data_IF_647897595277
#
_entry.id   IF_647897595277
#
_cell.length_a   1.000
_cell.length_b   1.000
_cell.length_c   1.000
_cell.angle_alpha   90.00
_cell.angle_beta   90.00
_cell.angle_gamma   90.00
#
_symmetry.space_group_name_H-M   'P 1'
#
loop_
_entity.id
_entity.type
_entity.pdbx_description
1 polymer ?
#
# COMPACT_ATOMS: atom_id res chain seq x y z
N UNK A 1 -0.94 -13.07 25.92
CA UNK A 1 -1.03 -14.56 26.05
C UNK A 1 -0.27 -15.25 24.46
N UNK A 2 0.77 -15.55 24.41
CA UNK A 2 1.43 -16.17 22.97
C UNK A 2 0.72 -17.75 22.87
N UNK A 3 0.16 -17.60 21.67
CA UNK A 3 -0.23 -18.99 20.96
C UNK A 3 0.49 -20.12 21.12
N UNK A 4 0.21 -21.28 21.85
CA UNK A 4 0.95 -22.18 21.90
C UNK A 4 1.66 -23.38 20.51
N UNK A 5 0.47 -23.24 19.54
CA UNK A 5 0.79 -23.13 18.14
C UNK A 5 2.22 -22.49 17.31
N UNK A 6 2.60 -21.27 18.15
CA UNK A 6 3.78 -20.59 17.24
C UNK A 6 4.64 -21.12 18.12
N UNK A 7 4.66 -21.34 19.27
CA UNK A 7 5.92 -21.34 20.13
C UNK A 7 6.37 -23.36 19.56
N UNK A 8 5.27 -23.87 19.02
CA UNK A 8 6.07 -25.36 18.42
C UNK A 8 6.04 -25.01 16.94
N UNK A 9 6.12 -23.94 16.30
CA UNK A 9 6.29 -23.89 14.81
C UNK A 9 8.00 -23.23 14.89
N UNK A 10 8.55 -22.28 15.88
CA UNK A 10 10.05 -22.64 16.23
C UNK A 10 10.85 -23.51 16.48
N UNK A 11 10.60 -24.12 16.60
CA UNK A 11 11.29 -25.56 17.07
C UNK A 11 11.28 -26.39 16.53
N UNK A 12 10.88 -26.73 15.32
CA UNK A 12 11.02 -27.82 14.50
C UNK A 12 11.99 -27.33 13.09
N UNK A 13 12.93 -28.38 12.75
CA UNK A 13 13.34 -28.76 12.06
C UNK A 13 13.89 -27.79 10.63
N UNK A 14 14.88 -27.19 10.56
CA UNK A 14 15.83 -26.96 9.76
C UNK A 14 15.45 -27.62 8.48
N UNK A 15 14.76 -27.15 7.04
CA UNK A 15 14.99 -28.08 5.73
C UNK A 15 16.16 -26.71 5.54
N UNK A 16 17.34 -27.35 5.07
CA UNK A 16 18.34 -26.76 4.26
C UNK A 16 17.89 -26.89 2.63
N UNK A 17 17.13 -25.41 2.31
CA UNK A 17 16.99 -25.92 0.82
C UNK A 17 17.95 -26.08 0.22
N UNK A 18 18.06 -26.70 -0.49
CA UNK A 18 19.61 -27.23 -1.35
C UNK A 18 19.30 -26.01 -2.50
N UNK A 19 20.87 -25.59 -3.04
CA UNK A 19 20.99 -24.78 -3.88
C UNK A 19 20.25 -23.41 -4.36
N UNK A 20 20.05 -22.67 -3.19
CA UNK A 20 19.89 -21.39 -3.20
C UNK A 20 20.59 -20.29 -2.35
N UNK A 21 21.13 -19.41 -3.63
CA UNK A 21 22.62 -18.69 -2.69
C UNK A 21 21.75 -18.09 -1.41
N UNK A 22 22.95 -17.89 -1.11
CA UNK A 22 22.58 -17.72 0.70
C UNK A 22 23.55 -16.26 0.65
N UNK A 23 22.86 -15.48 1.17
CA UNK A 23 23.36 -14.30 1.64
C UNK A 23 24.69 -14.42 3.16
N UNK A 24 26.14 -13.67 2.74
CA UNK A 24 26.96 -14.37 3.77
C UNK A 24 26.55 -13.59 5.33
N UNK A 25 26.74 -14.36 6.18
CA UNK A 25 26.79 -13.72 7.55
C UNK A 25 28.10 -12.66 8.06
N UNK A 26 27.66 -11.72 8.46
CA UNK A 26 29.31 -11.16 9.12
C UNK A 26 29.07 -11.96 10.89
N UNK A 27 30.24 -12.56 11.80
CA UNK A 27 30.42 -12.32 12.44
C UNK A 27 29.94 -11.77 13.61
N UNK A 28 28.60 -12.21 14.64
CA UNK A 28 28.21 -11.23 15.46
C UNK A 28 27.06 -10.39 15.00
N UNK A 29 27.28 -10.20 13.47
CA UNK A 29 26.10 -8.84 13.17
C UNK A 29 24.99 -9.49 12.18
N UNK A 30 25.39 -11.05 11.83
CA UNK A 30 24.45 -11.15 10.97
C UNK A 30 24.43 -11.03 9.57
N UNK A 31 23.19 -10.77 9.18
CA UNK A 31 23.19 -9.85 8.12
C UNK A 31 22.75 -8.14 8.00
N UNK A 32 22.93 -7.75 9.23
CA UNK A 32 22.38 -6.15 9.83
C UNK A 32 22.78 -5.10 8.97
N UNK A 33 24.37 -5.18 8.49
CA UNK A 33 24.69 -4.59 8.29
C UNK A 33 25.01 -4.01 6.48
N UNK A 34 23.98 -5.69 5.82
CA UNK A 34 23.47 -5.29 4.78
C UNK A 34 22.27 -4.51 4.40
N UNK A 35 21.40 -4.37 5.65
CA UNK A 35 20.05 -4.05 5.30
C UNK A 35 20.11 -2.84 6.40
N UNK A 36 21.25 -2.20 7.30
CA UNK A 36 21.43 -1.32 7.60
C UNK A 36 22.06 -0.10 6.34
N UNK A 37 21.25 1.07 6.23
CA UNK A 37 21.57 2.46 5.71
C UNK A 37 20.21 3.96 5.37
N UNK A 38 21.01 4.62 4.73
CA UNK A 38 20.10 6.35 5.21
C UNK A 38 18.77 5.86 4.52
N UNK A 39 18.71 4.91 3.61
CA UNK A 39 17.23 4.80 2.77
C UNK A 39 16.47 3.58 3.57
N UNK A 40 17.09 2.98 4.72
CA UNK A 40 16.05 2.29 5.46
C UNK A 40 16.24 0.71 4.63
N UNK A 41 15.76 -0.29 5.49
CA UNK A 41 16.21 -1.71 5.75
C UNK A 41 15.45 -2.18 4.71
N UNK A 42 14.21 -1.70 3.97
CA UNK A 42 13.74 -2.31 2.63
C UNK A 42 14.59 -1.82 1.68
N UNK A 43 14.64 -0.93 1.34
CA UNK A 43 16.11 -0.48 0.43
C UNK A 43 17.44 -1.59 0.63
N UNK A 44 17.98 -1.72 1.84
CA UNK A 44 19.00 -2.69 1.73
C UNK A 44 18.34 -3.80 1.56
N UNK A 45 17.32 -4.27 1.94
CA UNK A 45 16.55 -5.69 0.82
C UNK A 45 16.39 -5.96 -0.35
N UNK A 46 16.36 -4.72 -0.66
CA UNK A 46 16.29 -4.53 -2.38
C UNK A 46 17.88 -4.54 -3.23
N UNK A 47 18.66 -3.92 -2.29
CA UNK A 47 20.52 -4.14 -2.81
C UNK A 47 20.46 -5.77 -2.81
N UNK A 48 20.56 -6.53 -1.58
CA UNK A 48 20.64 -7.66 -1.35
C UNK A 48 19.89 -8.57 -2.08
N UNK A 49 18.49 -8.35 -2.66
CA UNK A 49 17.90 -8.86 -4.13
C UNK A 49 19.04 -8.54 -5.63
N UNK A 50 19.51 -7.44 -5.76
CA UNK A 50 20.17 -7.13 -6.46
C UNK A 50 21.59 -8.10 -6.92
N UNK A 51 22.00 -8.26 -5.89
CA UNK A 51 23.06 -8.78 -5.44
C UNK A 51 23.11 -10.33 -5.26
N UNK A 52 22.24 -10.96 -4.58
CA UNK A 52 22.17 -12.39 -4.65
C UNK A 52 20.94 -12.69 -5.50
N UNK A 53 20.06 -11.76 -6.30
CA UNK A 53 18.39 -12.52 -6.23
C UNK A 53 18.82 -12.84 -8.03
N UNK A 54 20.06 -13.05 -8.83
CA UNK A 54 20.26 -12.75 -9.78
C UNK A 54 20.00 -14.40 -10.69
N UNK A 55 19.76 -15.12 -10.19
CA UNK A 55 19.20 -16.24 -9.87
C UNK A 55 17.35 -17.05 -10.08
N UNK A 56 17.19 -15.88 -10.23
CA UNK A 56 15.68 -15.35 -10.09
C UNK A 56 15.40 -16.01 -8.03
N UNK A 57 16.46 -16.24 -7.25
CA UNK A 57 16.08 -16.55 -6.10
C UNK A 57 17.07 -16.48 -4.99
N UNK A 58 17.03 -16.53 -3.80
CA UNK A 58 18.10 -16.22 -2.72
C UNK A 58 17.50 -16.12 -1.20
N UNK A 59 18.43 -16.62 -0.50
CA UNK A 59 18.25 -16.67 1.34
C UNK A 59 19.03 -15.93 1.84
N UNK A 60 17.93 -15.50 3.03
CA UNK A 60 18.67 -14.27 3.79
C UNK A 60 19.20 -15.58 5.74
N UNK A 61 19.78 -15.56 5.73
CA UNK A 61 20.23 -16.52 7.22
C UNK A 61 19.45 -15.32 8.30
N UNK A 62 18.50 -15.61 9.36
CA UNK A 62 17.99 -14.82 10.48
C UNK A 62 18.70 -15.09 11.77
N UNK A 63 18.46 -14.40 12.60
CA UNK A 63 18.93 -15.19 14.12
C UNK A 63 18.28 -16.46 14.69
N UNK A 64 19.08 -17.28 15.11
CA UNK A 64 18.47 -18.59 15.80
C UNK A 64 18.02 -20.02 14.65
N UNK A 65 19.32 -19.27 12.84
CA UNK A 65 19.97 -20.21 12.39
C UNK A 65 18.45 -20.57 10.89
N UNK A 66 17.49 -20.12 11.29
CA UNK A 66 16.51 -19.67 10.35
C UNK A 66 16.62 -19.51 8.80
N UNK A 67 16.10 -19.19 7.72
CA UNK A 67 16.30 -18.27 6.75
C UNK A 67 15.03 -18.00 5.78
N UNK A 68 15.02 -17.14 5.69
CA UNK A 68 14.14 -16.75 4.88
C UNK A 68 14.27 -16.63 3.24
N UNK A 69 13.41 -16.75 2.42
CA UNK A 69 13.64 -16.89 0.80
C UNK A 69 12.76 -15.86 0.09
N UNK A 70 13.47 -15.39 -0.95
CA UNK A 70 13.04 -14.34 -1.33
C UNK A 70 13.23 -14.54 -3.12
N UNK A 71 11.82 -14.55 -3.67
CA UNK A 71 11.99 -15.02 -5.26
C UNK A 71 11.81 -13.44 -5.43
N UNK A 72 12.77 -12.98 -6.72
CA UNK A 72 13.23 -12.12 -7.60
C UNK A 72 12.75 -12.39 -9.08
N UNK A 73 12.48 -13.42 -9.59
CA UNK A 73 12.34 -13.37 -11.04
C UNK A 73 10.50 -13.56 -11.39
N UNK A 74 10.03 -13.24 -12.00
CA UNK A 74 8.53 -13.46 -12.84
C UNK A 74 8.38 -14.97 -12.78
N UNK A 75 9.42 -15.51 -13.54
CA UNK A 75 9.07 -17.34 -13.89
C UNK A 75 8.70 -18.29 -12.39
N UNK A 76 9.75 -17.45 -11.44
CA UNK A 76 9.25 -18.39 -10.14
C UNK A 76 8.13 -17.84 -9.09
N UNK A 77 7.89 -16.10 -9.17
CA UNK A 77 6.53 -15.39 -8.88
C UNK A 77 5.58 -16.22 -9.74
N UNK A 78 5.77 -16.50 -10.58
CA UNK A 78 3.93 -17.30 -10.95
C UNK A 78 3.63 -18.95 -10.74
N UNK A 79 4.90 -19.39 -9.85
CA UNK A 79 4.29 -20.64 -9.72
C UNK A 79 3.97 -20.16 -7.59
N UNK A 80 4.24 -19.42 -7.09
CA UNK A 80 4.06 -18.87 -5.75
C UNK A 80 3.07 -18.13 -5.56
N UNK A 81 2.56 -17.76 -6.88
CA UNK A 81 1.00 -16.48 -6.90
C UNK A 81 -0.28 -17.90 -6.88
N UNK A 82 0.09 -18.91 -7.20
CA UNK A 82 -0.91 -19.99 -7.32
C UNK A 82 -1.35 -20.15 -5.81
N UNK A 83 -2.74 -20.06 -5.90
CA UNK A 83 -3.85 -20.09 -4.83
C UNK A 83 -4.48 -21.61 -4.49
N UNK A 84 -3.99 -22.51 -5.23
CA UNK A 84 -4.33 -23.87 -5.00
C UNK A 84 -2.90 -24.42 -4.01
N UNK A 85 -1.68 -24.05 -4.45
CA UNK A 85 -0.49 -23.88 -3.88
C UNK A 85 -0.19 -23.65 -2.61
N UNK A 86 -0.76 -22.20 -2.47
CA UNK A 86 0.28 -21.88 -1.90
C UNK A 86 -1.04 -20.40 -1.12
N UNK A 87 -0.49 -20.42 0.36
CA UNK A 87 -1.48 -18.84 1.03
C UNK A 87 -0.42 -18.00 1.49
N UNK A 88 -1.17 -16.99 2.06
CA UNK A 88 -0.45 -15.72 2.58
C UNK A 88 -0.42 -16.43 3.56
N UNK A 89 1.29 -15.87 3.90
CA UNK A 89 2.20 -16.02 5.37
C UNK A 89 2.30 -14.99 6.14
N UNK A 90 1.81 -14.24 7.28
CA UNK A 90 1.72 -13.62 8.43
C UNK A 90 2.98 -13.45 8.77
N UNK A 91 3.69 -12.58 8.07
CA UNK A 91 5.32 -12.73 9.04
C UNK A 91 5.32 -11.54 9.82
N UNK A 92 6.98 -11.74 10.88
CA UNK A 92 6.73 -10.56 12.25
C UNK A 92 6.20 -9.51 11.88
N UNK A 93 6.59 -8.78 11.37
CA UNK A 93 6.29 -7.20 10.60
C UNK A 93 4.95 -7.47 10.68
N UNK A 94 3.62 -8.15 10.16
CA UNK A 94 2.39 -8.66 9.98
C UNK A 94 1.82 -8.55 11.64
N UNK A 95 2.32 -9.11 12.43
CA UNK A 95 2.47 -9.37 13.83
C UNK A 95 2.40 -8.51 14.70
N UNK A 96 3.16 -7.32 14.35
CA UNK A 96 3.70 -6.26 14.63
C UNK A 96 2.71 -5.23 14.35
N UNK A 97 2.18 -4.98 13.53
CA UNK A 97 0.85 -4.27 12.78
C UNK A 97 -0.39 -5.02 13.46
N UNK A 98 -0.41 -6.05 13.73
CA UNK A 98 -1.83 -6.85 14.58
C UNK A 98 -2.04 -6.17 15.67
N UNK A 99 -0.83 -5.50 16.46
CA UNK A 99 -0.77 -4.74 17.76
C UNK A 99 -1.77 -3.42 17.90
N UNK A 100 -1.51 -2.84 16.41
CA UNK A 100 -2.28 -1.47 15.95
C UNK A 100 -3.51 -2.10 15.59
N UNK A 101 -4.00 -2.36 14.79
CA UNK A 101 -5.23 -2.63 13.99
C UNK A 101 -5.84 -3.82 13.97
N UNK A 102 -5.18 -4.67 14.97
CA UNK A 102 -6.16 -6.38 15.49
C UNK A 102 -6.33 -6.57 14.31
N UNK A 103 -7.22 -8.12 14.64
CA UNK A 103 -7.25 -8.87 13.01
C UNK A 103 -8.38 -8.49 11.50
N UNK A 104 -7.76 -7.23 11.68
CA UNK A 104 -8.71 -6.55 10.23
C UNK A 104 -8.38 -7.81 8.99
N UNK A 105 -8.79 -7.08 7.85
CA UNK A 105 -8.70 -7.77 6.58
C UNK A 105 -6.92 -8.22 5.81
N UNK A 106 -6.13 -7.25 6.45
CA UNK A 106 -4.83 -7.35 6.13
C UNK A 106 -3.87 -8.03 6.86
N UNK A 107 -4.54 -8.05 8.86
CA UNK A 107 -3.25 -8.55 9.63
C UNK A 107 -3.87 -10.37 9.86
N UNK A 108 -5.66 -10.44 9.58
CA UNK A 108 -6.02 -11.98 10.09
C UNK A 108 -5.43 -13.31 9.53
N UNK A 109 -5.46 -13.69 10.05
CA UNK A 109 -4.35 -15.51 9.86
C UNK A 109 -5.55 -16.00 8.70
N UNK A 110 -5.22 -17.37 7.77
CA UNK A 110 -5.73 -17.56 6.79
C UNK A 110 -7.19 -17.77 7.56
N UNK A 111 -6.75 -18.53 8.65
CA UNK A 111 -8.36 -19.61 9.26
C UNK A 111 -8.90 -18.97 10.54
N UNK A 112 -8.63 -17.30 9.94
CA UNK A 112 -9.92 -16.58 11.04
C UNK A 112 -11.09 -16.60 10.54
N UNK A 113 -12.13 -16.79 10.69
CA UNK A 113 -13.68 -17.12 10.72
C UNK A 113 -13.68 -15.68 10.52
N UNK A 114 -13.48 -14.85 11.06
CA UNK A 114 -13.88 -13.08 11.55
C UNK A 114 -13.59 -12.90 9.90
N UNK A 115 -12.25 -13.40 9.26
CA UNK A 115 -11.92 -13.07 8.00
C UNK A 115 -12.68 -13.27 7.39
N UNK A 116 -13.29 -14.06 6.89
CA UNK A 116 -13.87 -14.43 6.07
C UNK A 116 -15.09 -14.07 6.20
N UNK A 117 -15.62 -13.66 7.26
CA UNK A 117 -16.98 -12.49 7.40
C UNK A 117 -16.88 -11.58 6.86
N UNK A 118 -15.36 -10.73 7.13
CA UNK A 118 -15.55 -8.85 7.14
C UNK A 118 -15.08 -9.32 5.15
N UNK A 119 -14.42 -10.22 4.67
CA UNK A 119 -14.12 -10.22 3.74
C UNK A 119 -15.57 -10.35 2.54
N UNK A 120 -16.31 -11.01 3.06
CA UNK A 120 -17.73 -11.05 2.56
C UNK A 120 -18.67 -9.94 2.03
N UNK A 121 -18.80 -9.59 3.68
CA UNK A 121 -19.42 -8.27 4.09
C UNK A 121 -18.50 -7.09 3.10
N UNK A 122 -17.11 -6.58 3.17
CA UNK A 122 -16.76 -4.92 2.76
C UNK A 122 -16.40 -5.90 1.29
N UNK A 123 -16.05 -6.75 0.60
CA UNK A 123 -15.54 -7.16 -0.63
C UNK A 123 -16.58 -5.98 -1.78
N UNK A 124 -17.55 -6.24 -1.52
CA UNK A 124 -18.76 -5.77 -2.48
C UNK A 124 -18.69 -4.24 -2.53
N UNK A 125 -18.16 -3.39 -1.50
CA UNK A 125 -18.18 -2.14 -1.10
C UNK A 125 -16.82 -1.51 -2.40
N UNK A 126 -15.96 -2.40 -2.86
CA UNK A 126 -14.72 -1.99 -3.63
C UNK A 126 -14.55 -2.31 -4.68
N UNK A 127 -16.02 -3.17 -5.38
CA UNK A 127 -16.12 -3.35 -6.77
C UNK A 127 -16.07 -1.91 -7.57
N UNK A 128 -15.81 -2.60 -8.77
CA UNK A 128 -15.56 -1.28 -9.66
C UNK A 128 -17.25 -0.53 -9.93
N UNK A 129 -18.42 -1.01 -9.56
CA UNK A 129 -19.40 -0.29 -9.36
C UNK A 129 -19.60 0.64 -8.85
N UNK A 130 -19.33 0.03 -7.18
CA UNK A 130 -19.19 0.67 -6.03
C UNK A 130 -18.86 1.99 -5.99
N UNK A 131 -17.28 2.17 -6.80
CA UNK A 131 -16.49 3.11 -6.87
C UNK A 131 -17.47 4.75 -7.05
N UNK A 132 -18.72 4.50 -8.46
CA UNK A 132 -19.25 5.51 -7.93
C UNK A 132 -19.40 6.63 -7.16
N UNK A 133 -20.09 5.59 -5.78
CA UNK A 133 -20.45 6.43 -4.69
C UNK A 133 -19.19 7.11 -4.23
N UNK A 134 -18.21 6.95 -4.33
CA UNK A 134 -17.19 7.84 -3.75
C UNK A 134 -16.75 8.90 -4.40
N UNK A 135 -16.40 8.45 -5.91
CA UNK A 135 -16.26 9.74 -6.66
C UNK A 135 -16.45 11.26 -6.37
N UNK A 136 -17.78 11.46 -5.35
CA UNK A 136 -18.26 12.87 -5.45
C UNK A 136 -17.17 13.25 -3.87
N UNK A 137 -16.91 12.41 -2.84
CA UNK A 137 -16.33 12.77 -2.09
C UNK A 137 -14.65 12.56 -2.19
N UNK A 138 -14.35 12.06 -3.62
CA UNK A 138 -12.57 11.85 -3.94
C UNK A 138 -12.52 13.28 -4.35
N UNK A 139 -13.41 13.98 -4.98
CA UNK A 139 -13.60 15.36 -5.65
C UNK A 139 -13.45 16.65 -4.76
N UNK A 140 -14.31 16.50 -3.54
CA UNK A 140 -13.98 17.00 -2.89
C UNK A 140 -13.13 17.83 -2.11
N UNK A 141 -12.55 16.56 -1.58
CA UNK A 141 -10.97 16.48 -0.95
C UNK A 141 -9.64 16.96 -2.05
N UNK A 142 -10.11 16.53 -3.40
CA UNK A 142 -8.63 16.92 -4.07
C UNK A 142 -9.09 18.34 -4.55
N UNK A 143 -10.67 19.23 -4.32
CA UNK A 143 -10.63 20.70 -4.86
C UNK A 143 -9.87 21.53 -3.99
N UNK A 144 -9.96 20.46 -2.70
CA UNK A 144 -9.45 20.95 -1.03
C UNK A 144 -7.70 21.45 -1.57
N UNK A 145 -7.42 20.46 -2.22
CA UNK A 145 -6.19 20.50 -2.49
C UNK A 145 -5.59 20.89 -3.70
N UNK A 146 -6.40 21.19 -4.53
CA UNK A 146 -6.51 21.78 -6.01
C UNK A 146 -6.30 23.45 -5.24
N UNK A 147 -7.27 23.97 -4.20
CA UNK A 147 -6.91 25.45 -3.61
C UNK A 147 -5.91 25.62 -2.70
N UNK A 148 -5.84 24.65 -2.15
CA UNK A 148 -4.07 24.68 -1.49
C UNK A 148 -2.95 24.95 -2.34
N UNK A 149 -2.31 24.28 -3.12
CA UNK A 149 -1.77 24.58 -4.33
C UNK A 149 -1.82 25.90 -5.20
N UNK A 150 -2.92 26.13 -5.74
CA UNK A 150 -3.09 27.85 -5.99
C UNK A 150 -2.69 28.69 -5.44
N UNK A 151 -2.80 28.90 -4.31
CA UNK A 151 -2.82 29.91 -3.24
C UNK A 151 -1.16 29.92 -2.84
N UNK A 152 -0.48 29.07 -2.85
CA UNK A 152 1.22 28.43 -2.42
C UNK A 152 1.68 29.45 -2.83
N UNK A 153 2.98 30.22 -2.18
CA UNK A 153 3.83 30.76 -3.43
C UNK A 153 5.21 30.16 -3.26
N UNK A 154 5.25 29.15 -3.12
CA UNK A 154 6.64 28.41 -2.70
C UNK A 154 6.73 27.45 -3.02
N UNK A 155 7.80 26.40 -2.82
CA UNK A 155 7.75 25.02 -3.37
C UNK A 155 7.15 23.69 -2.55
N UNK A 156 6.10 23.38 -3.21
CA UNK A 156 4.89 22.54 -2.21
C UNK A 156 5.92 21.18 -1.80
N UNK A 157 5.36 20.70 -0.60
CA UNK A 157 5.66 19.18 0.08
C UNK A 157 5.03 18.15 -0.51
N UNK A 158 5.23 18.11 -1.70
CA UNK A 158 3.87 17.04 -2.20
C UNK A 158 3.93 15.60 -1.41
N UNK A 159 5.04 15.10 -1.00
CA UNK A 159 4.74 13.93 0.07
C UNK A 159 4.00 13.59 0.71
N UNK A 160 3.91 14.92 1.60
CA UNK A 160 3.34 15.62 2.64
C UNK A 160 1.57 15.53 2.14
N UNK A 161 1.52 16.17 1.13
CA UNK A 161 0.34 16.57 0.43
C UNK A 161 -0.49 15.73 -0.26
N UNK A 162 0.23 14.58 -0.61
CA UNK A 162 -0.42 13.47 -1.55
C UNK A 162 -0.83 12.89 -0.12
N UNK A 163 -0.05 12.58 0.90
CA UNK A 163 -0.20 11.89 2.47
C UNK A 163 -1.58 12.46 2.67
N UNK A 164 -1.51 14.06 3.17
CA UNK A 164 -2.92 14.24 3.59
C UNK A 164 -4.20 14.24 2.76
N UNK A 165 -4.08 14.15 1.04
CA UNK A 165 -5.19 13.99 0.08
C UNK A 165 -5.67 12.63 0.44
N UNK A 166 -4.96 11.46 0.54
CA UNK A 166 -5.52 10.10 0.64
C UNK A 166 -5.92 10.04 2.22
N UNK A 167 -4.98 10.99 3.08
CA UNK A 167 -6.11 10.38 4.29
C UNK A 167 -7.33 10.70 4.57
N UNK A 168 -7.34 12.45 3.91
CA UNK A 168 -8.84 12.76 3.99
C UNK A 168 -9.83 12.23 3.05
N UNK A 169 -9.28 11.90 2.30
CA UNK A 169 -10.51 10.92 1.09
C UNK A 169 -10.53 9.61 1.96
N UNK A 170 -10.10 8.46 2.14
CA UNK A 170 -10.67 7.30 3.08
C UNK A 170 -11.43 7.50 4.75
N UNK A 171 -10.91 8.32 5.13
CA UNK A 171 -11.79 9.47 5.98
C UNK A 171 -13.08 10.25 5.40
N UNK A 172 -12.96 10.28 4.36
CA UNK A 172 -14.43 10.84 4.13
C UNK A 172 -15.64 10.10 3.31
N UNK A 173 -14.46 9.20 2.29
CA UNK A 173 -15.60 7.94 1.32
C UNK A 173 -15.80 6.87 2.68
N UNK A 174 -15.13 6.45 3.55
CA UNK A 174 -15.18 5.59 4.76
C UNK A 174 -15.90 5.65 5.47
N UNK A 175 -16.21 6.73 6.49
CA UNK A 175 -16.57 6.50 7.69
C UNK A 175 -17.24 7.88 7.66
N UNK A 176 -16.87 8.58 6.91
CA UNK A 176 -17.95 10.22 6.67
C UNK A 176 -17.12 11.33 7.89
N UNK A 177 -15.63 10.89 8.08
CA UNK A 177 -15.05 11.70 8.79
C UNK A 177 -14.20 12.98 7.69
N UNK A 178 -14.24 14.18 8.19
CA UNK A 178 -13.11 15.03 7.86
C UNK A 178 -12.08 15.60 8.85
N UNK A 179 -11.09 15.26 8.46
CA UNK A 179 -9.75 15.76 9.08
C UNK A 179 -9.79 16.97 8.81
N UNK A 180 -9.69 17.31 7.34
CA UNK A 180 -9.26 18.43 6.83
C UNK A 180 -8.17 18.69 6.98
N UNK A 181 -7.24 17.80 6.87
CA UNK A 181 -5.24 17.88 6.64
C UNK A 181 -4.94 18.51 5.57
N UNK A 182 -5.28 19.05 4.37
CA UNK A 182 -5.19 19.64 3.14
C UNK A 182 -4.99 20.99 3.51
N UNK A 183 -3.79 21.46 3.36
CA UNK A 183 -3.87 23.21 3.80
C UNK A 183 -3.97 23.54 5.19
N UNK A 184 -4.10 22.65 6.18
CA UNK A 184 -3.87 22.75 7.55
C UNK A 184 -3.00 22.83 8.30
N UNK A 185 -2.60 23.78 9.53
CA UNK A 185 -1.34 24.09 10.03
C UNK A 185 -1.30 23.11 11.16
N UNK A 186 -2.31 22.66 11.68
CA UNK A 186 -2.02 21.70 12.43
C UNK A 186 -2.25 19.96 12.35
N UNK A 187 -1.61 18.86 12.68
CA UNK A 187 -1.71 17.48 12.43
C UNK A 187 -2.96 17.26 13.35
N UNK A 188 -4.23 16.58 12.65
CA UNK A 188 -5.04 16.44 13.69
C UNK A 188 -4.60 15.45 14.83
N UNK A 189 -5.12 15.09 15.99
CA UNK A 189 -4.81 14.37 17.03
C UNK A 189 -4.69 13.07 16.78
N UNK A 190 -5.56 12.63 15.82
CA UNK A 190 -5.53 11.02 15.47
C UNK A 190 -4.59 10.59 14.35
N UNK A 191 -4.44 11.74 13.68
CA UNK A 191 -3.08 11.31 12.35
C UNK A 191 -1.42 11.45 12.96
N UNK A 192 -1.69 12.11 14.34
CA UNK A 192 -0.52 12.33 15.08
C UNK A 192 -0.18 10.72 15.54
N UNK A 193 -1.28 10.24 16.61
CA UNK A 193 -1.16 9.69 17.61
C UNK A 193 -0.87 8.12 16.14
N UNK A 194 -1.75 7.72 15.08
CA UNK A 194 -1.74 7.03 14.83
C UNK A 194 -0.39 6.83 13.74
N UNK A 195 0.12 7.83 12.67
CA UNK A 195 1.71 7.91 12.54
C UNK A 195 2.81 7.33 13.59
N UNK A 196 2.65 8.08 14.96
CA UNK A 196 3.54 7.44 15.87
C UNK A 196 3.44 6.07 16.19
N UNK A 197 2.55 5.52 15.97
CA UNK A 197 2.04 4.03 16.57
C UNK A 197 2.87 3.13 15.68
N UNK A 198 2.59 3.96 14.51
CA UNK A 198 2.67 2.85 13.24
C UNK A 198 4.54 2.73 12.61
N UNK A 199 5.17 3.92 13.39
CA UNK A 199 6.31 3.95 13.72
C UNK A 199 7.21 3.44 14.03
N UNK A 200 6.52 3.33 15.89
CA UNK A 200 6.94 2.23 16.77
C UNK A 200 6.97 0.87 16.45
N UNK A 201 5.62 0.63 15.54
CA UNK A 201 5.66 -0.46 15.10
C UNK A 201 6.75 -1.53 14.64
N UNK A 202 6.88 -0.40 13.27
CA UNK A 202 7.97 -0.61 12.33
C UNK A 202 9.19 -0.52 12.64
N UNK A 203 9.55 0.58 13.70
CA UNK A 203 11.07 0.20 14.24
C UNK A 203 11.33 -0.87 15.31
N UNK A 204 10.31 -1.39 16.28
CA UNK A 204 10.03 -2.45 17.08
C UNK A 204 10.28 -3.86 16.49
N UNK A 205 10.43 -3.96 15.17
CA UNK A 205 10.58 -5.28 14.50
C UNK A 205 11.77 -5.46 13.96
N UNK A 206 12.32 -4.27 13.81
CA UNK A 206 14.12 -4.04 13.76
C UNK A 206 14.81 -3.68 15.00
N UNK A 207 14.69 -3.57 15.81
CA UNK A 207 14.86 -2.97 17.49
C UNK A 207 15.69 -4.07 17.79
N UNK A 208 17.05 -3.94 18.47
CA UNK A 208 18.01 -4.96 19.40
C UNK A 208 17.07 -4.95 20.72
N UNK A 209 17.20 -6.43 21.72
CA UNK A 209 16.41 -6.71 22.39
C UNK A 209 17.24 -5.74 23.69
N UNK A 210 18.43 -5.64 24.17
CA UNK A 210 19.32 -4.74 24.74
C UNK A 210 19.07 -3.41 25.30
N UNK A 211 18.11 -2.98 24.94
CA UNK A 211 17.92 -1.39 25.07
C UNK A 211 16.56 -1.09 26.04
N UNK A 212 16.48 -2.42 27.59
CA UNK A 212 15.37 -1.92 27.77
C UNK A 212 14.59 -1.03 28.75
N UNK A 213 15.50 0.02 29.34
CA UNK A 213 14.90 1.06 29.87
C UNK A 213 14.29 2.10 28.86
N UNK A 214 14.19 2.37 27.58
CA UNK A 214 14.35 2.90 26.49
C UNK A 214 13.18 2.63 25.41
N UNK A 215 12.71 0.63 25.96
CA UNK A 215 11.85 0.05 25.42
C UNK A 215 10.53 0.23 26.61
N UNK A 216 10.88 0.84 27.67
CA UNK A 216 9.86 0.78 28.73
C UNK A 216 8.98 2.35 28.89
N UNK A 217 10.07 3.48 27.90
CA UNK A 217 9.18 4.41 27.52
C UNK A 217 8.90 4.52 26.17
N UNK A 218 9.05 3.61 25.72
CA UNK A 218 8.77 3.76 23.78
C UNK A 218 7.34 3.08 23.92
N UNK A 219 7.17 1.66 24.76
CA UNK A 219 5.71 1.01 25.43
C UNK A 219 4.85 1.91 25.84
N UNK A 220 5.13 2.41 26.83
CA UNK A 220 4.29 3.49 27.53
C UNK A 220 3.58 3.94 26.39
N UNK A 221 4.28 4.56 25.32
CA UNK A 221 3.90 5.84 24.62
C UNK A 221 2.67 5.33 23.12
N UNK A 222 3.73 4.34 23.01
CA UNK A 222 2.38 3.46 21.98
C UNK A 222 1.33 2.54 22.39
N UNK A 223 1.65 2.45 23.83
CA UNK A 223 -0.04 2.47 24.37
C UNK A 223 -0.61 3.77 24.79
N UNK A 224 -0.28 4.72 24.83
CA UNK A 224 -1.28 6.18 24.93
C UNK A 224 -1.44 5.98 23.65
N UNK A 225 -0.47 6.03 22.74
CA UNK A 225 -0.88 6.28 21.03
C UNK A 225 -1.89 5.41 20.54
N UNK A 226 -1.95 4.40 20.77
CA UNK A 226 -3.22 3.12 20.32
C UNK A 226 -4.54 3.17 20.92
N UNK A 227 -4.77 3.90 22.34
CA UNK A 227 -5.26 4.50 23.20
C UNK A 227 -6.13 5.37 22.29
N UNK A 228 -5.63 6.82 22.45
CA UNK A 228 -6.24 7.86 21.67
C UNK A 228 -6.81 7.38 20.10
N UNK A 229 -5.94 6.49 19.54
CA UNK A 229 -6.64 6.09 18.22
C UNK A 229 -7.45 5.12 18.16
N UNK A 230 -7.83 3.94 19.11
CA UNK A 230 -8.91 3.21 19.23
C UNK A 230 -10.04 3.98 20.15
N UNK A 231 -9.97 5.05 21.23
CA UNK A 231 -11.14 5.53 21.54
C UNK A 231 -11.64 6.53 20.79
N UNK A 232 -10.97 6.82 19.78
CA UNK A 232 -11.52 8.19 18.53
C UNK A 232 -12.09 7.29 17.19
N UNK A 233 -11.79 6.11 17.19
CA UNK A 233 -12.74 5.02 16.25
C UNK A 233 -13.91 4.90 16.79
N UNK A 234 -13.68 4.10 18.22
CA UNK A 234 -14.80 4.09 18.99
C UNK A 234 -15.81 4.87 18.87
N UNK A 235 -15.46 6.74 19.46
CA UNK A 235 -16.27 7.54 19.12
C UNK A 235 -17.32 7.62 17.73
N UNK A 236 -16.55 7.28 16.58
CA UNK A 236 -17.20 7.26 15.68
C UNK A 236 -18.07 6.40 15.07
N UNK A 237 -17.63 5.44 15.64
CA UNK A 237 -18.73 4.06 15.32
C UNK A 237 -19.86 4.34 16.08
N UNK A 238 -19.46 4.76 17.58
CA UNK A 238 -20.46 4.94 18.30
C UNK A 238 -21.57 6.60 17.93
N UNK A 239 -20.95 7.52 17.49
CA UNK A 239 -21.73 8.53 16.84
C UNK A 239 -22.70 7.83 15.72
N UNK A 240 -22.37 7.37 15.18
CA UNK A 240 -22.83 6.40 14.04
C UNK A 240 -24.19 5.82 13.81
N UNK A 241 -24.00 5.09 15.66
CA UNK A 241 -25.33 4.28 16.17
C UNK A 241 -26.40 5.29 16.16
N UNK A 242 -25.75 6.23 17.04
CA UNK A 242 -27.07 7.51 17.61
C UNK A 242 -27.16 7.85 16.33
N UNK A 243 -27.07 8.18 15.35
CA UNK A 243 -27.84 8.80 14.50
C UNK A 243 -28.81 8.63 13.92
N UNK A 244 -29.70 9.27 14.16
CA UNK A 244 -31.20 9.30 13.84
C UNK A 244 -31.60 10.48 12.31
N UNK A 245 -30.81 10.64 11.87
CA UNK A 245 -30.94 11.38 10.56
C UNK A 245 -31.95 10.92 9.27
N UNK A 246 -32.02 11.33 8.47
CA UNK A 246 -33.33 10.52 7.75
C UNK A 246 -33.08 9.76 6.32
N UNK A 247 -31.32 9.98 6.51
CA UNK A 247 -30.65 9.27 5.66
C UNK A 247 -29.26 8.79 5.83
N UNK A 248 -29.10 7.50 6.62
CA UNK A 248 -28.03 6.81 7.42
C UNK A 248 -26.30 6.96 5.46
N UNK A 249 -25.85 7.21 5.80
CA UNK A 249 -24.26 7.73 4.82
C UNK A 249 -24.47 6.38 4.31
N UNK A 250 -24.41 6.09 3.46
CA UNK A 250 -24.00 4.54 2.39
C UNK A 250 -22.29 4.35 2.72
N UNK A 251 -21.61 4.35 3.04
CA UNK A 251 -20.00 4.41 3.70
C UNK A 251 -19.91 3.32 4.06
N UNK A 252 -18.67 2.70 3.75
CA UNK A 252 -18.35 1.53 4.47
C UNK A 252 -18.15 1.12 5.99
N UNK A 253 -18.44 2.09 6.72
CA UNK A 253 -18.87 2.25 8.02
C UNK A 253 -20.39 1.11 8.51
N UNK A 254 -21.21 2.34 7.82
CA UNK A 254 -22.64 1.91 7.87
C UNK A 254 -22.95 0.37 7.13
N UNK A 255 -21.74 -0.15 6.17
CA UNK A 255 -22.51 -1.29 5.84
C UNK A 255 -21.42 -2.33 6.60
N UNK A 256 -20.38 -1.95 7.11
CA UNK A 256 -19.97 -2.60 8.45
C UNK A 256 -20.92 -3.04 9.67
N UNK A 257 -21.71 -2.05 10.19
CA UNK A 257 -22.44 -1.91 11.33
C UNK A 257 -24.21 -2.89 10.85
N UNK A 258 -24.05 -3.01 9.54
CA UNK A 258 -25.47 -3.18 8.75
C UNK A 258 -25.83 -4.37 8.49
N UNK A 259 -24.80 -5.03 7.53
CA UNK A 259 -24.90 -6.21 6.51
C UNK A 259 -24.02 -7.73 7.81
N UNK A 260 -24.90 -8.46 6.58
CA UNK A 260 -24.99 -9.50 7.29
C UNK A 260 -23.88 -10.77 6.06
N UNK A 261 -23.30 -11.34 6.75
CA UNK A 261 -22.80 -12.35 5.89
C UNK A 261 -23.13 -12.95 5.02
N UNK A 262 -23.55 -13.21 3.59
CA UNK A 262 -24.76 -13.97 2.79
C UNK A 262 -24.06 -15.59 3.68
N UNK A 263 -22.96 -16.10 3.83
CA UNK A 263 -22.74 -17.57 3.67
C UNK A 263 -22.92 -17.64 5.25
N UNK A 264 -22.70 -17.18 6.54
CA UNK A 264 -22.82 -17.43 7.72
C UNK A 264 -24.36 -16.61 8.47
N UNK A 265 -24.74 -15.72 7.58
CA UNK A 265 -26.02 -15.10 8.98
C UNK A 265 -25.11 -13.93 9.78
N UNK A 266 -23.83 -14.12 9.92
CA UNK A 266 -23.07 -13.65 11.06
C UNK A 266 -22.82 -11.61 10.37
N UNK A 267 -23.00 -10.92 11.97
CA UNK A 267 -22.53 -9.58 11.41
C UNK A 267 -21.17 -9.65 12.23
N UNK A 268 -20.42 -8.36 11.42
CA UNK A 268 -19.09 -7.76 12.57
C UNK A 268 -19.81 -7.53 13.59
N UNK A 269 -18.83 -7.86 14.59
CA UNK A 269 -18.85 -7.23 16.08
C UNK A 269 -17.96 -5.79 15.98
N UNK A 270 -18.18 -5.13 17.65
CA UNK A 270 -17.80 -3.79 17.56
C UNK A 270 -16.10 -4.07 17.62
N UNK A 271 -15.61 -5.02 18.34
CA UNK A 271 -14.24 -4.65 17.61
C UNK A 271 -13.69 -5.38 16.38
N UNK A 272 -14.28 -5.93 15.59
CA UNK A 272 -13.92 -6.26 14.33
C UNK A 272 -14.31 -4.93 13.30
N UNK A 273 -15.10 -4.30 13.98
CA UNK A 273 -15.76 -3.19 12.89
C UNK A 273 -14.40 -1.81 13.31
N UNK A 274 -14.24 -1.84 14.39
CA UNK A 274 -12.75 -1.13 14.88
C UNK A 274 -11.67 -1.20 14.04
N UNK A 275 -11.13 -2.59 14.28
CA UNK A 275 -9.98 -3.14 13.28
C UNK A 275 -10.19 -3.23 11.83
N UNK A 276 -11.40 -3.21 11.09
CA UNK A 276 -11.26 -2.57 9.75
C UNK A 276 -11.47 -1.45 9.89
N UNK A 277 -11.80 -0.61 10.47
CA UNK A 277 -11.51 0.91 10.06
C UNK A 277 -10.32 1.52 10.32
N UNK A 278 -9.42 0.60 11.57
CA UNK A 278 -8.16 0.77 11.41
C UNK A 278 -7.10 0.13 9.98
N UNK A 279 -7.49 -0.89 9.69
CA UNK A 279 -7.40 -1.40 8.49
C UNK A 279 -6.99 -0.67 7.32
N UNK A 280 -8.52 0.27 7.39
CA UNK A 280 -8.77 0.61 5.98
C UNK A 280 -7.90 2.54 6.00
N UNK A 281 -7.93 3.08 7.46
CA UNK A 281 -6.82 4.40 7.43
C UNK A 281 -5.36 3.86 7.04
N UNK A 282 -4.70 2.53 7.51
CA UNK A 282 -3.61 2.59 7.71
C UNK A 282 -3.03 2.15 5.56
N UNK A 283 -4.15 1.62 5.47
CA UNK A 283 -3.99 0.64 3.77
C UNK A 283 -3.94 1.60 2.57
N UNK A 284 -5.43 2.84 3.16
CA UNK A 284 -6.05 3.88 2.37
C UNK A 284 -4.97 4.80 2.25
N UNK A 285 -4.43 5.59 2.96
CA UNK A 285 -3.75 6.62 2.50
C UNK A 285 -1.85 6.90 2.51
N UNK A 286 -0.91 5.72 3.21
CA UNK A 286 0.20 5.87 3.07
C UNK A 286 0.84 5.41 0.79
N UNK A 287 -0.08 4.25 0.90
CA UNK A 287 0.14 3.39 0.11
C UNK A 287 -0.31 4.49 -1.27
N UNK A 288 -1.49 4.80 -1.40
CA UNK A 288 -1.88 5.92 -2.79
C UNK A 288 -1.22 6.93 -3.00
N UNK A 289 -0.72 7.68 -1.37
CA UNK A 289 -0.03 8.89 -1.42
C UNK A 289 1.57 8.71 -2.04
N UNK A 290 1.90 7.36 -1.72
CA UNK A 290 3.32 7.06 -2.14
C UNK A 290 3.41 6.90 -3.59
N UNK A 291 2.01 6.58 -4.34
CA UNK A 291 1.78 6.18 -5.70
C UNK A 291 1.98 7.60 -6.41
N UNK A 292 1.03 8.21 -5.83
CA UNK A 292 0.58 9.47 -6.44
C UNK A 292 1.99 10.76 -6.06
N UNK A 293 3.22 10.18 -5.01
CA UNK A 293 4.30 10.85 -5.37
C UNK A 293 5.04 10.52 -6.37
N UNK A 294 5.60 9.47 -6.82
CA UNK A 294 6.21 8.92 -7.41
C UNK A 294 5.75 9.12 -9.19
N UNK A 295 4.70 8.95 -9.51
CA UNK A 295 4.19 9.32 -10.44
C UNK A 295 4.15 10.61 -10.91
N UNK A 296 3.56 11.66 -10.08
CA UNK A 296 4.05 13.12 -10.20
C UNK A 296 5.33 13.52 -10.80
N UNK A 297 6.48 12.82 -9.64
CA UNK A 297 7.82 13.14 -9.92
C UNK A 297 8.93 12.89 -11.15
N UNK A 298 7.81 11.42 -11.92
CA UNK A 298 7.91 11.27 -13.50
C UNK A 298 7.42 12.32 -14.55
N UNK A 299 5.83 12.66 -13.97
CA UNK A 299 5.21 13.59 -15.05
C UNK A 299 6.13 15.08 -15.08
N UNK A 300 6.57 15.45 -13.74
CA UNK A 300 7.09 17.26 -13.57
C UNK A 300 8.44 16.72 -14.14
N UNK A 301 9.09 15.89 -14.57
CA UNK A 301 10.16 15.68 -15.30
C UNK A 301 10.29 15.41 -16.67
N UNK A 302 8.83 14.88 -17.25
CA UNK A 302 8.69 15.05 -18.19
C UNK A 302 7.27 15.70 -19.10
N UNK A 303 7.75 17.39 -19.95
CA UNK A 303 6.86 18.04 -20.26
C UNK A 303 6.12 17.71 -21.28
N UNK A 304 6.53 16.48 -22.31
CA UNK A 304 5.77 15.92 -23.02
C UNK A 304 4.52 15.29 -22.44
N UNK A 305 5.16 14.40 -21.48
CA UNK A 305 3.85 13.24 -20.69
C UNK A 305 3.20 14.21 -20.02
N UNK A 306 3.87 15.41 -19.21
CA UNK A 306 2.73 16.08 -18.70
C UNK A 306 1.91 16.83 -19.39
N UNK A 307 2.31 17.07 -20.79
CA UNK A 307 1.16 17.80 -21.30
C UNK A 307 0.14 16.96 -22.35
N UNK A 308 0.74 15.73 -22.66
CA UNK A 308 -0.52 14.37 -23.02
C UNK A 308 -0.79 13.97 -21.42
N UNK A 309 -0.99 14.04 -20.42
CA UNK A 309 -1.85 13.40 -19.44
C UNK A 309 -2.98 15.12 -19.15
N UNK A 310 -2.64 16.51 -19.55
CA UNK A 310 -3.44 17.67 -19.72
C UNK A 310 -4.19 17.73 -20.84
N UNK A 311 -4.24 17.15 -21.65
CA UNK A 311 -5.20 17.01 -23.23
C UNK A 311 -5.64 15.78 -22.84
N UNK A 312 -5.45 14.90 -22.50
CA UNK A 312 -6.31 13.41 -21.77
C UNK A 312 -7.72 13.88 -20.88
N UNK A 313 -6.92 14.92 -19.61
CA UNK A 313 -7.79 14.90 -18.53
C UNK A 313 -8.53 16.67 -19.36
N UNK A 314 -8.43 17.26 -20.24
CA UNK A 314 -9.25 18.77 -20.72
C UNK A 314 -10.22 17.81 -21.56
N UNK A 315 -10.29 16.57 -22.23
CA UNK A 315 -10.97 16.23 -23.27
C UNK A 315 -11.90 14.80 -22.68
N UNK A 316 -11.62 14.32 -21.69
CA UNK A 316 -12.30 13.32 -20.72
C UNK A 316 -12.98 14.04 -19.53
N UNK A 317 -12.09 14.42 -18.30
CA UNK A 317 -13.20 15.16 -17.39
C UNK A 317 -14.17 16.36 -17.49
N UNK A 318 -15.30 16.31 -16.85
CA UNK A 318 -16.11 17.54 -17.13
C UNK A 318 -15.29 18.57 -16.05
N UNK A 319 -15.67 19.81 -16.31
CA UNK A 319 -15.57 20.96 -15.25
C UNK A 319 -15.82 20.78 -13.40
N UNK A 320 -17.15 20.33 -13.14
CA UNK A 320 -18.03 20.11 -12.56
C UNK A 320 -17.88 18.90 -11.37
N UNK A 321 -18.30 18.11 -11.94
CA UNK A 321 -18.43 16.70 -11.50
C UNK A 321 -17.74 15.86 -12.20
N UNK A 322 -16.38 14.97 -12.12
CA UNK A 322 -15.84 13.93 -12.97
C UNK A 322 -16.95 13.01 -12.82
N UNK A 323 -17.59 11.98 -13.41
CA UNK A 323 -18.07 10.70 -13.36
C UNK A 323 -17.06 9.32 -13.59
N UNK A 324 -17.64 8.84 -12.42
CA UNK A 324 -17.17 7.42 -12.52
C UNK A 324 -15.95 6.87 -13.95
N UNK A 325 -17.22 7.01 -15.13
CA UNK A 325 -16.76 6.50 -16.57
C UNK A 325 -15.57 7.43 -16.79
N UNK A 326 -15.88 8.75 -16.67
CA UNK A 326 -15.01 9.57 -17.24
C UNK A 326 -13.26 9.25 -16.63
N UNK A 327 -13.21 8.87 -15.15
CA UNK A 327 -12.37 8.79 -14.80
C UNK A 327 -11.18 6.96 -15.37
N UNK A 328 -12.29 6.21 -15.31
CA UNK A 328 -12.30 4.99 -16.39
C UNK A 328 -11.19 4.97 -17.33
N UNK A 329 -12.26 6.50 -18.20
CA UNK A 329 -11.60 6.76 -19.85
C UNK A 329 -10.06 7.62 -19.44
N UNK A 330 -9.32 8.02 -18.43
CA UNK A 330 -8.08 8.04 -18.34
C UNK A 330 -6.99 7.21 -18.38
N UNK A 331 -7.07 6.52 -19.82
CA UNK A 331 -6.21 5.64 -20.33
C UNK A 331 -4.21 6.10 -19.91
N UNK A 332 -3.95 7.03 -20.25
CA UNK A 332 -2.47 7.66 -20.43
C UNK A 332 -2.67 7.64 -18.80
N UNK A 333 -3.47 8.50 -17.86
CA UNK A 333 -3.12 8.34 -16.35
C UNK A 333 -2.93 7.13 -15.89
N UNK A 334 -3.44 6.06 -16.46
CA UNK A 334 -4.12 4.61 -15.93
C UNK A 334 -2.90 4.07 -16.20
N UNK A 335 -1.92 3.98 -17.16
CA UNK A 335 -0.68 3.82 -17.70
C UNK A 335 0.28 3.94 -16.84
N UNK A 336 0.60 5.62 -16.39
CA UNK A 336 1.59 6.33 -16.18
C UNK A 336 1.30 5.37 -14.58
N UNK A 337 0.80 5.40 -13.80
CA UNK A 337 0.28 5.02 -12.31
C UNK A 337 0.90 3.44 -12.46
N UNK A 338 0.11 2.78 -13.09
CA UNK A 338 1.01 1.11 -13.45
C UNK A 338 2.35 1.23 -13.83
N UNK A 339 2.86 1.63 -14.35
CA UNK A 339 4.83 2.29 -14.83
C UNK A 339 4.84 2.32 -13.67
N UNK A 340 4.62 3.33 -12.98
CA UNK A 340 4.89 3.65 -11.66
C UNK A 340 4.85 2.79 -10.74
N UNK A 341 3.90 1.73 -10.33
CA UNK A 341 4.13 0.83 -9.60
C UNK A 341 4.81 -0.82 -9.87
N UNK A 342 5.18 0.01 -11.04
CA UNK A 342 6.22 -1.70 -11.97
C UNK A 342 7.60 -1.20 -11.00
N UNK A 343 7.87 0.38 -11.39
CA UNK A 343 9.22 1.09 -10.97
C UNK A 343 9.60 0.90 -9.96
N UNK A 344 7.95 1.43 -8.74
CA UNK A 344 8.15 1.71 -7.22
C UNK A 344 6.78 1.37 -6.70
N UNK A 345 6.75 -0.37 -6.63
CA UNK A 345 5.33 -0.77 -5.81
C UNK A 345 5.38 -0.26 -4.56
N UNK A 346 4.48 -0.06 -4.13
CA UNK A 346 4.82 0.93 -2.38
C UNK A 346 4.27 0.19 -1.57
N UNK A 347 3.93 -1.60 -1.88
CA UNK A 347 4.10 -2.46 -1.56
C UNK A 347 4.76 -3.37 -1.89
N UNK A 348 6.41 -3.48 -1.30
CA UNK A 348 7.53 -4.13 -1.50
C UNK A 348 7.91 -5.04 -2.02
N UNK A 349 7.31 -6.34 -0.92
CA UNK A 349 6.65 -7.63 -1.21
C UNK A 349 5.03 -8.09 -0.82
N UNK A 350 5.22 -9.28 -0.71
CA UNK A 350 4.41 -10.22 -0.37
C UNK A 350 4.73 -11.72 0.10
N UNK A 351 4.48 -12.27 1.24
CA UNK A 351 4.73 -13.38 1.87
C UNK A 351 3.56 -14.33 1.49
N UNK A 352 4.32 -15.66 1.10
CA UNK A 352 3.43 -16.86 0.51
C UNK A 352 4.07 -17.71 1.69
N UNK A 353 3.14 -18.80 1.71
CA UNK A 353 3.19 -20.37 2.58
C UNK A 353 2.74 -21.11 1.30
N UNK A 354 4.03 -22.59 1.45
CA UNK A 354 3.02 -23.46 1.10
C UNK A 354 2.24 -24.31 2.14
N UNK A 355 0.87 -24.68 1.10
CA UNK A 355 -0.04 -25.08 2.03
C UNK A 355 0.24 -26.75 2.33
N UNK A 356 1.06 -27.11 1.41
CA UNK A 356 1.35 -28.69 1.19
C UNK A 356 3.01 -28.95 0.99
N UNK A 357 3.98 -29.24 0.89
CA UNK A 357 5.13 -29.80 0.44
C UNK A 357 5.09 -28.88 -1.30
N UNK A 358 5.81 -28.34 -1.85
CA UNK A 358 5.66 -27.62 -2.83
C UNK A 358 6.94 -27.47 -3.59
N UNK A 359 6.95 -27.66 -4.86
CA UNK A 359 8.57 -27.51 -5.35
C UNK A 359 8.27 -26.50 -6.37
N UNK A 360 9.38 -25.28 -6.17
CA UNK A 360 9.00 -24.21 -7.48
C UNK A 360 10.14 -24.34 -8.66
N UNK A 361 10.06 -23.95 -10.03
CA UNK A 361 11.40 -23.97 -10.95
C UNK A 361 12.20 -25.37 -10.82
N UNK A 362 11.32 -26.27 -10.53
CA UNK A 362 12.07 -27.53 -10.83
C UNK A 362 12.66 -28.73 -9.55
N UNK A 363 13.24 -27.30 -8.37
CA UNK A 363 14.50 -27.66 -8.11
C UNK A 363 14.14 -27.54 -6.44
N UNK A 364 13.40 -25.73 -6.30
CA UNK A 364 13.32 -25.54 -5.06
C UNK A 364 12.19 -26.29 -4.28
N UNK A 365 12.38 -26.75 -2.99
CA UNK A 365 11.30 -27.64 -2.43
C UNK A 365 10.80 -26.77 -1.40
N UNK A 366 10.03 -26.22 -0.88
CA UNK A 366 9.25 -25.57 0.37
C UNK A 366 8.05 -26.48 1.17
N UNK A 367 8.34 -26.39 2.32
CA UNK A 367 7.40 -27.29 3.48
C UNK A 367 6.57 -26.09 3.62
N UNK A 368 5.16 -26.25 4.87
CA UNK A 368 4.31 -25.56 5.36
C UNK A 368 4.87 -24.82 6.25
N UNK A 369 6.25 -25.02 6.91
CA UNK A 369 6.99 -24.64 7.64
C UNK A 369 7.54 -23.67 6.94
N UNK A 370 7.80 -23.20 5.72
CA UNK A 370 8.72 -21.82 5.26
C UNK A 370 7.78 -21.23 4.54
N UNK A 371 8.49 -20.00 4.96
CA UNK A 371 7.86 -18.90 4.47
C UNK A 371 8.90 -18.47 3.14
N UNK A 372 7.80 -17.77 2.05
CA UNK A 372 8.73 -17.19 1.01
C UNK A 372 8.34 -15.74 0.52
N UNK A 373 9.08 -14.85 0.25
CA UNK A 373 8.67 -13.19 0.12
C UNK A 373 9.11 -13.57 -1.51
N UNK A 374 8.12 -12.73 -2.10
CA UNK A 374 8.24 -12.56 -3.00
C UNK A 374 8.15 -10.76 -3.60
N UNK A 375 9.45 -10.75 -4.06
CA UNK A 375 10.16 -8.91 -3.94
C UNK A 375 9.39 -8.97 -5.49
N UNK A 376 8.49 -7.43 -5.26
CA UNK A 376 7.56 -7.05 -6.14
C UNK A 376 8.99 -5.79 -6.80
N UNK A 377 9.70 -5.28 -6.19
CA UNK A 377 10.97 -4.46 -6.92
C UNK A 377 11.88 -5.40 -7.78
N UNK A 378 11.85 -6.36 -7.62
CA UNK A 378 13.00 -7.33 -8.37
C UNK A 378 12.12 -8.22 -9.43
N UNK A 379 10.76 -8.77 -9.31
CA UNK A 379 9.65 -9.21 -10.09
C UNK A 379 9.37 -8.22 -11.37
N UNK A 380 9.47 -7.25 -10.96
CA UNK A 380 8.91 -5.94 -11.73
C UNK A 380 10.09 -5.25 -12.82
N UNK A 381 11.06 -5.82 -12.56
CA UNK A 381 12.18 -5.54 -13.06
C UNK A 381 12.77 -6.64 -13.83
N UNK A 382 12.42 -7.53 -13.98
CA UNK A 382 12.94 -9.17 -14.15
C UNK A 382 13.32 -9.33 -16.19
N UNK A 383 14.81 -8.85 -16.08
CA UNK A 383 15.39 -8.90 -17.79
C UNK A 383 14.76 -9.58 -18.71
N UNK A 384 14.03 -10.92 -18.19
CA UNK A 384 13.43 -11.92 -19.04
C UNK A 384 12.28 -11.44 -19.39
N UNK A 385 11.29 -10.55 -18.86
CA UNK A 385 10.15 -10.22 -19.43
C UNK A 385 10.47 -8.76 -19.66
N UNK A 386 10.82 -7.61 -18.94
CA UNK A 386 11.05 -6.26 -19.48
C UNK A 386 12.53 -5.97 -19.64
N UNK A 387 11.84 -5.64 -20.91
CA UNK A 387 12.94 -4.74 -22.25
C UNK A 387 13.62 -3.14 -21.22
N UNK A 388 14.62 -2.71 -21.02
CA UNK A 388 15.41 -1.57 -20.16
C UNK A 388 14.38 -1.60 -19.13
N UNK A 389 14.65 -2.27 -18.13
CA UNK A 389 13.35 -2.25 -17.11
C UNK A 389 13.51 -1.07 -15.76
N UNK A 390 14.97 -0.15 -15.80
CA UNK A 390 15.00 0.97 -15.33
C UNK A 390 14.15 2.16 -16.11
N UNK A 391 13.72 2.10 -17.40
CA UNK A 391 12.69 3.55 -18.21
C UNK A 391 11.75 3.06 -18.13
N UNK A 392 11.04 4.96 -17.38
CA UNK A 392 9.68 5.09 -17.27
C UNK A 392 9.34 5.32 -18.68
N UNK A 393 8.65 3.94 -18.80
CA UNK A 393 7.60 3.85 -19.98
C UNK A 393 6.53 3.26 -19.94
N UNK A 394 5.42 4.49 -19.87
CA UNK A 394 3.81 3.98 -19.82
C UNK A 394 3.43 3.12 -20.62
N UNK A 395 3.79 3.45 -21.76
CA UNK A 395 3.16 2.15 -23.12
C UNK A 395 3.40 0.90 -22.73
N UNK A 396 4.42 0.16 -21.77
CA UNK A 396 4.58 -1.01 -21.69
C UNK A 396 2.77 -1.41 -21.16
N UNK A 397 1.90 -0.60 -20.92
CA UNK A 397 0.57 -0.97 -20.12
C UNK A 397 -0.07 -0.83 -20.82
N UNK A 398 0.08 -0.72 -22.55
CA UNK A 398 -1.20 -0.40 -23.44
C UNK A 398 -1.51 -2.41 -23.42
N UNK A 399 -2.48 -2.18 -23.95
CA UNK A 399 -3.88 -3.54 -23.72
C UNK A 399 -2.70 -4.83 -24.85
N UNK A 400 -2.14 -4.68 -25.63
CA UNK A 400 -1.45 -5.54 -26.52
C UNK A 400 -0.24 -6.18 -25.49
N UNK A 401 0.58 -5.46 -25.11
CA UNK A 401 1.92 -5.44 -24.70
C UNK A 401 0.82 -6.56 -22.83
N UNK A 402 0.21 -5.60 -22.43
CA UNK A 402 -0.65 -6.58 -21.26
C UNK A 402 -0.50 -7.75 -21.33
N UNK A 403 -1.47 -7.54 -22.74
CA UNK A 403 -2.01 -9.49 -22.97
C UNK A 403 -0.84 -10.54 -23.18
N UNK A 404 0.62 -10.20 -23.56
CA UNK A 404 1.53 -10.70 -23.74
C UNK A 404 2.70 -11.38 -22.79
N UNK A 405 2.18 -10.57 -21.73
CA UNK A 405 3.26 -10.54 -20.47
C UNK A 405 2.53 -11.89 -19.66
N UNK A 406 3.97 -12.58 -18.87
CA UNK A 406 2.98 -13.38 -18.12
C UNK A 406 2.64 -12.90 -16.41
N UNK A 407 1.84 -13.78 -15.83
CA UNK A 407 0.76 -13.56 -15.21
C UNK A 407 1.25 -13.30 -14.23
N UNK A 408 2.86 -14.00 -13.79
CA UNK A 408 3.91 -13.93 -12.49
C UNK A 408 4.68 -12.23 -12.78
N UNK A 409 4.23 -11.75 -13.75
CA UNK A 409 5.35 -10.81 -14.19
C UNK A 409 4.98 -9.02 -13.28
N UNK A 410 3.52 -9.01 -13.44
CA UNK A 410 3.39 -7.55 -12.42
C UNK A 410 2.19 -7.80 -11.14
N UNK A 411 2.36 -7.35 -9.87
CA UNK A 411 1.42 -8.01 -9.15
C UNK A 411 1.85 -6.99 -7.97
N UNK A 412 1.58 -5.69 -8.47
CA UNK A 412 1.40 -4.90 -7.27
C UNK A 412 0.25 -4.67 -6.01
N UNK A 413 -0.62 -5.18 -6.41
CA UNK A 413 -1.72 -5.63 -5.25
C UNK A 413 -1.50 -6.91 -4.64
N UNK A 414 -0.87 -7.63 -5.14
CA UNK A 414 -0.67 -8.97 -4.16
C UNK A 414 -1.47 -9.74 -5.34
N UNK A 415 -2.24 -10.99 -4.95
CA UNK A 415 -2.98 -12.05 -5.71
C UNK A 415 -3.75 -12.87 -4.59
N UNK A 416 -4.77 -13.11 -5.54
CA UNK A 416 -5.40 -14.24 -4.86
C UNK A 416 -6.59 -14.07 -3.62
N UNK A 417 -6.98 -14.70 -2.71
CA UNK A 417 -7.58 -14.63 -1.89
C UNK A 417 -7.99 -13.43 -1.37
N UNK A 418 -6.35 -13.08 -1.10
CA UNK A 418 -5.46 -11.96 -0.25
C UNK A 418 -5.40 -10.83 -1.11
N UNK A 419 -5.74 -10.40 -2.22
CA UNK A 419 -5.72 -9.86 -3.24
C UNK A 419 -5.99 -8.38 -2.63
N UNK A 420 -5.32 -6.98 -3.22
CA UNK A 420 -5.71 -6.18 -2.00
C UNK A 420 -7.00 -5.40 -2.79
N UNK A 421 -8.16 -5.27 -1.19
CA UNK A 421 -9.55 -5.08 -1.41
C UNK A 421 -9.58 -3.60 -2.11
N UNK A 422 -8.57 -2.73 -1.85
CA UNK A 422 -8.60 -1.22 -2.30
C UNK A 422 -8.37 -1.29 -3.72
N UNK A 423 -7.90 -2.03 -4.36
CA UNK A 423 -7.25 -1.74 -5.68
C UNK A 423 -7.96 -0.78 -6.68
N UNK A 424 -9.28 -1.12 -6.97
CA UNK A 424 -10.24 -0.25 -7.72
C UNK A 424 -10.36 1.69 -6.91
N UNK A 425 -10.68 1.35 -5.65
CA UNK A 425 -10.51 2.48 -5.09
C UNK A 425 -8.99 3.58 -4.99
N UNK A 426 -7.95 2.87 -4.77
CA UNK A 426 -6.64 3.55 -4.91
C UNK A 426 -6.21 4.58 -6.73
N UNK A 427 -7.10 3.05 -7.70
CA UNK A 427 -6.95 3.05 -9.01
C UNK A 427 -7.56 4.89 -9.54
N UNK A 428 -9.03 4.64 -9.04
CA UNK A 428 -10.05 5.76 -9.25
C UNK A 428 -9.44 6.84 -8.30
N UNK A 429 -9.53 7.27 -7.44
CA UNK A 429 -8.73 7.99 -6.48
C UNK A 429 -7.42 8.65 -7.15
N UNK A 430 -6.63 7.88 -7.66
CA UNK A 430 -4.99 8.01 -8.15
C UNK A 430 -4.85 8.50 -9.06
N UNK A 431 -5.74 8.10 -10.32
CA UNK A 431 -6.11 8.72 -12.07
C UNK A 431 -6.75 9.81 -11.46
N UNK A 432 -7.89 10.36 -11.53
CA UNK A 432 -8.39 11.83 -10.85
C UNK A 432 -7.70 12.20 -10.38
N UNK A 433 -7.04 12.36 -9.10
CA UNK A 433 -5.79 13.50 -8.58
C UNK A 433 -4.52 13.48 -9.88
N UNK A 434 -4.20 12.41 -10.36
CA UNK A 434 -2.79 12.68 -11.42
C UNK A 434 -3.61 13.26 -12.85
N UNK A 435 -4.41 13.61 -13.18
CA UNK A 435 -5.40 14.18 -14.14
C UNK A 435 -5.63 15.48 -13.67
N UNK A 436 -5.99 15.43 -12.86
CA UNK A 436 -7.00 16.69 -12.45
C UNK A 436 -5.50 17.68 -11.67
N UNK A 437 -4.40 17.23 -11.58
CA UNK A 437 -3.26 18.05 -11.05
C UNK A 437 -2.27 18.18 -12.25
N UNK A 438 -2.40 17.57 -12.86
CA UNK A 438 -1.57 17.47 -14.45
C UNK A 438 -2.43 19.04 -15.06
N UNK A 439 -3.97 18.80 -15.77
CA UNK A 439 -4.79 20.07 -15.73
C UNK A 439 -4.36 21.19 -15.30
N UNK A 440 -4.43 21.37 -13.81
CA UNK A 440 -4.15 22.68 -12.99
C UNK A 440 -3.04 23.33 -12.94
N UNK A 441 -2.56 22.62 -13.68
CA UNK A 441 -0.96 22.99 -12.56
C UNK A 441 0.18 22.70 -14.07
N UNK A 442 1.48 23.86 -14.20
CA UNK A 442 2.52 23.34 -14.93
C UNK A 442 3.46 22.97 -13.93
N UNK A 443 4.34 22.28 -13.99
CA UNK A 443 5.50 21.34 -12.71
C UNK A 443 6.99 22.08 -13.45
N UNK A 444 7.90 22.32 -12.19
CA UNK A 444 9.12 22.39 -12.87
C UNK A 444 9.64 21.40 -12.87
N UNK A 445 10.79 21.34 -13.00
CA UNK A 445 11.70 19.85 -12.58
C UNK A 445 11.99 19.94 -11.25
N UNK A 446 11.71 18.90 -10.28
CA UNK A 446 11.72 18.47 -8.94
C UNK A 446 13.21 18.08 -8.63
N UNK A 447 14.20 18.05 -9.75
CA UNK A 447 15.52 17.55 -9.73
C UNK A 447 15.96 15.90 -9.67
N UNK A 448 16.81 15.05 -9.46
CA UNK A 448 16.73 14.12 -8.86
C UNK A 448 15.94 13.23 -7.80
N UNK A 449 15.62 12.10 -8.35
CA UNK A 449 14.64 11.38 -7.44
C UNK A 449 15.67 10.77 -6.17
N UNK A 450 15.08 10.89 -5.12
CA UNK A 450 15.77 10.21 -3.66
C UNK A 450 14.33 9.73 -3.29
N UNK A 451 14.76 8.33 -2.41
CA UNK A 451 13.75 7.32 -1.73
C UNK A 451 14.39 7.20 -0.34
N UNK A 452 12.98 7.11 0.15
CA UNK A 452 13.44 6.38 1.43
C UNK A 452 12.14 5.00 1.81
N UNK A 453 12.53 4.43 2.48
CA UNK A 453 11.60 3.56 3.33
C UNK A 453 11.31 3.35 4.31
N UNK A 454 10.39 3.94 5.04
CA UNK A 454 9.78 3.54 6.55
C UNK A 454 8.42 4.43 6.46
N UNK A 455 7.41 3.37 6.74
CA UNK A 455 7.63 2.37 6.51
C UNK A 455 7.74 1.60 4.76
N UNK A 456 6.98 2.52 4.38
CA UNK A 456 6.99 1.92 2.79
C UNK A 456 7.94 3.31 2.06
N UNK A 457 8.32 2.56 1.04
CA UNK A 457 9.26 3.56 -0.19
C UNK A 457 8.02 4.73 -0.30
N UNK A 458 8.84 5.80 -0.47
CA UNK A 458 8.11 7.16 -0.85
C UNK A 458 9.48 8.14 -1.31
N UNK A 459 9.23 9.33 -2.15
CA UNK A 459 10.38 10.05 -2.36
C UNK A 459 10.37 11.11 -1.24
N UNK A 460 12.07 11.20 -1.09
CA UNK A 460 12.28 12.05 -0.01
C UNK A 460 12.65 13.37 0.08
N UNK A 461 11.80 14.42 0.63
CA UNK A 461 12.44 15.70 0.37
C UNK A 461 11.86 16.21 -0.91
N UNK A 462 10.74 15.72 -1.94
CA UNK A 462 10.39 15.68 -2.77
C UNK A 462 9.59 16.90 -2.82
N UNK A 463 10.35 18.48 -2.95
CA UNK A 463 9.79 19.75 -3.65
C UNK A 463 9.04 20.26 -4.53
N UNK A 464 7.91 20.55 -5.01
CA UNK A 464 7.41 20.86 -6.06
C UNK A 464 7.44 21.95 -6.35
N UNK A 465 7.38 23.01 -7.13
CA UNK A 465 7.38 24.27 -7.21
C UNK A 465 6.15 23.47 -8.65
N UNK A 466 4.65 24.62 -8.99
CA UNK A 466 3.69 24.54 -9.54
C UNK A 466 3.64 26.10 -9.48
N UNK A 467 2.67 26.15 -11.25
CA UNK A 467 2.24 27.49 -11.61
C UNK A 467 0.88 26.84 -12.18
N UNK A 468 -0.22 28.28 -11.38
CA UNK A 468 -1.61 27.69 -11.72
C UNK A 468 -1.59 28.13 -12.96
N UNK A 469 -2.49 27.63 -13.72
CA UNK A 469 -3.19 27.41 -14.99
C UNK A 469 -4.43 28.44 -15.16
N UNK A 470 -4.58 29.14 -16.02
CA UNK A 470 -5.89 30.12 -16.27
C UNK A 470 -6.66 28.81 -17.03
N UNK A 471 -8.31 28.58 -16.07
CA UNK A 471 -8.99 27.65 -16.85
C UNK A 471 -9.65 28.19 -18.05
N UNK A 472 -9.47 27.37 -18.78
CA UNK A 472 -10.24 27.77 -19.91
C UNK A 472 -11.93 27.67 -19.49
N UNK A 473 -12.22 28.67 -19.70
CA UNK A 473 -13.92 28.85 -18.89
C UNK A 473 -14.35 28.12 -20.60
N UNK A 474 -15.00 27.31 -20.28
CA UNK A 474 -15.93 26.41 -21.91
C UNK A 474 -16.87 27.87 -22.26
N UNK A 475 -16.08 28.55 -23.60
CA UNK A 475 -16.76 30.14 -23.75
C UNK A 475 -18.21 29.31 -24.46
N UNK A 476 -19.65 29.25 -23.75
CA UNK A 476 -20.47 29.09 -24.57
C UNK A 476 -20.72 29.01 -26.13
N UNK A 477 -21.12 28.08 -26.11
CA UNK A 477 -21.66 27.90 -27.62
C UNK A 477 -23.39 27.37 -27.23
#
# INVERSE_FOLDING_TARGET
MSNPTQERRHARGRSEIVGIPVVPTIPVLGVLPYLLGREGVAQGLIRLGERFGRGGIFAMPLPGGSQKVFVCSAALAEEVVDDDRWEKAVDPLLEQIRLLVGNGLFTADNDDPAWGVAHRVLTPAFSGAAMANYVPAMTVVLDDLVNHWRRASGPLDVTRDMTRLTLDTIALTGFNQRFRSVGGRETDPFVRSFTSALGEVVERSFRPHFLAPYEAYRARRFEHDRATVFGLVDRVVATRRDFRGDATPRDLLSRMMTEVDPKTGAKLDDENIRYQVLTFLLAGHETTSNLLSFALHFVARDANLASQLRREADEVLDHAQPTLEQIKSLELAGRVLDETLRLYPTAQMFMRRPKQTSTIGGRYTFTPDDDVGVMLPMVHRDPAVWEDPERFDPDRFLPDRVRSRPAGAYKPFGTGKRICTGRNFARVEAALALATLAREFDFADPGPLRIMSAPLPKPRGFRLRVSPRARRHASGA
#
